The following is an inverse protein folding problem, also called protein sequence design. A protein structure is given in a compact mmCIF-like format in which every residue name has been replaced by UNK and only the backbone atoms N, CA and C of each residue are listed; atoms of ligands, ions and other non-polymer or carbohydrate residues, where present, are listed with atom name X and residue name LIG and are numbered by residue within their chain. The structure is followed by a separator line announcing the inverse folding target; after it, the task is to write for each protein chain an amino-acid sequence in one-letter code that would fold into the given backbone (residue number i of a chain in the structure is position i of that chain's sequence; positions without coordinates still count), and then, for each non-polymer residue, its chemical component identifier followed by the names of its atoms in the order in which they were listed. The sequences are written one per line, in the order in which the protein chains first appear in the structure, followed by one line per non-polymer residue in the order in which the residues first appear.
data_IF_245781103770
#
_entry.id   IF_245781103770
#
_cell.length_a   1.000
_cell.length_b   1.000
_cell.length_c   1.000
_cell.angle_alpha   90.00
_cell.angle_beta   90.00
_cell.angle_gamma   90.00
#
_symmetry.space_group_name_H-M   'P 1'
#
loop_
_entity.id
_entity.type
_entity.pdbx_description
1 polymer ?
#
# COMPACT_ATOMS: atom_id res chain seq x y z
N UNK A 1 20.95 -2.52 -47.38
CA UNK A 1 20.90 -2.72 -46.92
C UNK A 1 21.16 -1.38 -45.57
N UNK A 2 20.27 -1.20 -44.10
CA UNK A 2 20.68 0.11 -43.10
C UNK A 2 22.38 -0.24 -43.36
N UNK A 3 22.59 1.16 -42.70
CA UNK A 3 24.20 1.70 -42.79
C UNK A 3 24.53 0.48 -41.19
N UNK A 4 26.02 0.39 -41.03
CA UNK A 4 26.12 -0.38 -39.85
C UNK A 4 26.24 0.45 -38.11
N UNK A 5 26.30 1.76 -38.38
CA UNK A 5 26.07 2.64 -37.27
C UNK A 5 24.49 2.47 -36.80
N UNK A 6 23.46 2.44 -37.22
CA UNK A 6 22.32 1.87 -36.90
C UNK A 6 21.91 1.22 -36.27
N UNK A 7 22.49 -0.48 -36.10
CA UNK A 7 22.73 -1.59 -35.10
C UNK A 7 23.18 -0.82 -34.11
N UNK A 8 24.74 -0.01 -34.25
CA UNK A 8 25.46 0.24 -32.88
C UNK A 8 24.28 1.81 -32.09
N UNK A 9 24.04 2.18 -32.84
CA UNK A 9 22.51 3.40 -32.11
C UNK A 9 21.31 2.65 -31.11
N UNK A 10 20.85 1.39 -32.34
CA UNK A 10 19.90 0.38 -31.01
C UNK A 10 20.73 -0.17 -30.15
N UNK A 11 22.02 -0.41 -30.28
CA UNK A 11 22.74 -1.13 -28.68
C UNK A 11 22.72 -0.02 -27.87
N UNK A 12 23.62 1.10 -28.34
CA UNK A 12 23.45 2.29 -27.43
C UNK A 12 22.21 2.77 -26.39
N UNK A 13 21.19 3.03 -27.43
CA UNK A 13 19.86 2.53 -26.87
C UNK A 13 19.05 2.36 -25.67
N UNK A 14 19.40 0.82 -26.15
CA UNK A 14 19.47 -0.52 -25.12
C UNK A 14 20.04 -0.28 -23.81
N UNK A 15 21.55 -0.20 -24.13
CA UNK A 15 22.69 -0.07 -22.79
C UNK A 15 21.94 0.77 -22.06
N UNK A 16 21.63 2.52 -22.80
CA UNK A 16 21.58 3.48 -21.72
C UNK A 16 20.13 3.18 -21.14
N UNK A 17 19.04 2.59 -21.67
CA UNK A 17 17.80 2.28 -21.03
C UNK A 17 17.99 1.54 -20.04
N UNK A 18 18.76 0.04 -20.06
CA UNK A 18 18.99 -0.82 -19.11
C UNK A 18 19.59 -0.19 -17.52
N UNK A 19 21.11 1.09 -17.97
CA UNK A 19 21.42 1.65 -16.73
C UNK A 19 20.86 2.43 -15.72
N UNK A 20 20.08 3.34 -17.16
CA UNK A 20 19.01 4.55 -16.39
C UNK A 20 17.83 4.06 -15.66
N UNK A 21 17.64 2.20 -15.69
CA UNK A 21 16.70 1.82 -15.00
C UNK A 21 17.27 0.64 -13.96
N UNK A 22 18.24 0.35 -13.92
CA UNK A 22 18.88 -0.10 -12.59
C UNK A 22 19.47 1.37 -11.65
N UNK A 23 19.81 2.49 -12.15
CA UNK A 23 19.94 3.75 -11.41
C UNK A 23 18.73 4.26 -10.78
N UNK A 24 17.59 4.13 -11.54
CA UNK A 24 16.02 4.69 -11.05
C UNK A 24 15.57 3.13 -10.15
N UNK A 25 16.04 2.00 -9.81
CA UNK A 25 15.37 1.41 -9.09
C UNK A 25 16.33 1.73 -7.51
N UNK A 26 17.65 1.78 -7.71
CA UNK A 26 18.14 2.37 -6.13
C UNK A 26 17.87 3.66 -6.32
N UNK A 27 17.66 4.90 -6.72
CA UNK A 27 17.08 5.94 -6.63
C UNK A 27 15.68 6.00 -6.00
N UNK A 28 14.54 5.55 -6.16
CA UNK A 28 13.64 5.56 -6.07
C UNK A 28 13.00 5.13 -4.52
N UNK A 29 13.62 3.79 -3.64
CA UNK A 29 13.35 4.12 -2.56
C UNK A 29 13.20 5.28 -1.74
N UNK A 30 14.68 6.18 -1.65
CA UNK A 30 14.78 7.53 -1.74
C UNK A 30 14.06 8.79 -1.20
N UNK A 31 12.89 8.15 -2.31
CA UNK A 31 11.67 9.16 -2.31
C UNK A 31 10.60 9.45 -1.84
N UNK A 32 10.58 10.09 -0.77
CA UNK A 32 10.04 10.60 0.12
C UNK A 32 8.63 10.72 0.17
N UNK A 33 8.74 11.94 -0.50
CA UNK A 33 7.00 12.48 -0.88
C UNK A 33 6.46 11.81 -1.70
N UNK A 34 5.47 11.77 -1.45
CA UNK A 34 4.00 10.94 -2.23
C UNK A 34 3.78 11.30 -3.20
N UNK A 35 3.74 12.42 -3.65
CA UNK A 35 3.45 12.94 -4.24
C UNK A 35 4.43 13.01 -5.49
N UNK A 36 5.92 14.03 -5.44
CA UNK A 36 6.70 13.01 -6.45
C UNK A 36 6.62 11.51 -6.76
N UNK A 37 6.72 10.51 -5.75
CA UNK A 37 6.90 9.25 -6.55
C UNK A 37 5.21 8.65 -7.21
N UNK A 38 4.61 9.61 -6.88
CA UNK A 38 3.47 9.16 -7.96
C UNK A 38 3.89 9.72 -9.32
N UNK A 39 3.96 10.83 -9.12
CA UNK A 39 4.29 11.83 -10.62
C UNK A 39 5.28 10.54 -11.10
N UNK A 40 6.65 10.43 -10.45
CA UNK A 40 7.66 9.47 -11.33
C UNK A 40 6.45 8.15 -11.85
N UNK A 41 5.98 7.33 -11.18
CA UNK A 41 4.89 6.00 -11.69
C UNK A 41 4.14 6.55 -12.41
N UNK A 42 4.10 7.52 -13.10
CA UNK A 42 3.20 8.22 -14.41
C UNK A 42 3.92 8.36 -15.88
N UNK A 43 5.20 8.19 -15.70
CA UNK A 43 6.04 8.75 -16.46
C UNK A 43 6.50 7.60 -17.70
N UNK A 44 6.31 5.99 -17.31
CA UNK A 44 6.18 5.46 -18.19
C UNK A 44 5.98 4.07 -17.89
N UNK A 45 5.45 2.57 -17.95
CA UNK A 45 4.88 1.44 -17.75
C UNK A 45 5.82 0.95 -17.20
N UNK A 46 7.49 1.49 -17.27
CA UNK A 46 8.69 0.22 -16.56
C UNK A 46 8.93 1.19 -15.22
N UNK A 47 8.68 2.74 -15.07
CA UNK A 47 8.64 3.32 -13.80
C UNK A 47 7.95 2.90 -12.53
N UNK A 48 6.46 2.81 -13.18
CA UNK A 48 5.35 2.20 -13.09
C UNK A 48 5.69 0.82 -12.11
N UNK A 49 6.49 0.01 -13.06
CA UNK A 49 6.72 -1.22 -12.45
C UNK A 49 7.70 -1.40 -11.05
N UNK A 50 8.67 -0.77 -11.26
CA UNK A 50 9.55 -0.25 -10.32
C UNK A 50 9.01 0.43 -9.19
N UNK A 51 8.14 1.61 -9.04
CA UNK A 51 7.46 2.14 -8.28
C UNK A 51 6.61 0.96 -7.56
N UNK A 52 6.23 0.26 -8.09
CA UNK A 52 5.21 -1.22 -7.69
C UNK A 52 6.03 -1.93 -6.48
N UNK A 53 7.52 -2.02 -7.19
CA UNK A 53 8.18 -3.37 -6.22
C UNK A 53 9.36 -2.54 -5.33
N UNK A 54 9.23 -1.40 -5.26
CA UNK A 54 9.69 -0.58 -4.59
C UNK A 54 9.54 0.22 -3.59
N UNK A 55 7.55 0.83 -3.80
CA UNK A 55 7.12 1.32 -2.87
C UNK A 55 6.78 0.25 -1.41
N UNK A 56 7.62 0.80 0.01
CA UNK A 56 6.74 0.33 0.81
C UNK A 56 6.02 0.74 2.03
N UNK A 57 5.84 1.98 1.75
CA UNK A 57 4.74 3.03 2.28
C UNK A 57 3.44 3.14 1.62
N UNK A 58 2.21 2.83 2.21
CA UNK A 58 1.31 3.53 1.49
C UNK A 58 0.58 3.84 2.20
N UNK A 59 -0.28 4.90 1.73
CA UNK A 59 -1.92 5.69 2.76
C UNK A 59 -2.81 5.63 1.75
N UNK A 60 -4.16 4.98 2.50
CA UNK A 60 -5.22 4.89 1.58
C UNK A 60 -5.98 5.95 2.01
N UNK A 61 -6.63 7.09 1.30
CA UNK A 61 -6.84 8.21 2.06
C UNK A 61 -8.24 8.23 2.45
N UNK A 62 -8.71 7.09 1.75
CA UNK A 62 -10.32 6.73 2.02
C UNK A 62 -10.94 5.02 1.35
N UNK A 63 -11.18 3.75 2.44
CA UNK A 63 -10.59 3.09 2.52
C UNK A 63 -11.75 2.32 1.71
N UNK A 64 -12.63 2.98 1.34
CA UNK A 64 -13.34 2.40 -0.62
C UNK A 64 -13.03 3.07 -1.81
N UNK A 65 -11.89 3.88 -1.62
CA UNK A 65 -11.08 4.43 -3.10
C UNK A 65 -10.69 3.33 -4.15
N UNK A 66 -10.23 2.14 -3.58
CA UNK A 66 -9.50 0.88 -3.74
C UNK A 66 -10.14 -0.06 -2.91
N UNK A 67 -9.47 -1.76 -3.61
CA UNK A 67 -9.72 -2.58 -3.03
C UNK A 67 -8.85 -3.29 -2.52
N UNK A 68 -8.80 -3.71 -0.91
CA UNK A 68 -7.39 -4.68 -0.90
C UNK A 68 -6.44 -5.47 -1.63
N UNK A 69 -7.34 -5.85 -2.43
CA UNK A 69 -6.53 -6.90 -3.86
C UNK A 69 -6.18 -5.95 -4.85
N UNK A 70 -6.80 -4.77 -5.01
CA UNK A 70 -6.27 -4.25 -5.87
C UNK A 70 -4.83 -3.19 -5.37
N UNK A 71 -4.67 -3.02 -4.04
CA UNK A 71 -3.67 -2.34 -3.11
C UNK A 71 -2.61 -3.44 -3.09
N UNK A 72 -2.36 -4.60 -3.13
CA UNK A 72 -1.99 -5.85 -2.50
C UNK A 72 -1.33 -6.05 -4.10
N UNK A 73 -1.83 -6.37 -5.09
CA UNK A 73 -1.17 -6.50 -6.97
C UNK A 73 -0.91 -5.44 -7.18
N UNK A 74 -0.77 -4.16 -6.51
CA UNK A 74 -0.53 -3.45 -7.11
C UNK A 74 0.87 -3.04 -6.57
N UNK A 75 1.14 -3.18 -4.81
CA UNK A 75 2.06 -2.90 -4.48
C UNK A 75 2.51 -4.91 -3.43
N UNK A 76 3.44 -5.06 -4.04
CA UNK A 76 2.75 -6.49 -3.35
C UNK A 76 4.08 -6.56 -1.90
N UNK A 77 5.37 -5.93 -2.53
CA UNK A 77 6.40 -5.67 -0.85
C UNK A 77 6.24 -4.60 0.05
N UNK A 78 4.86 -3.93 0.84
CA UNK A 78 4.32 -2.77 1.00
C UNK A 78 4.59 -3.92 2.68
N UNK A 79 5.48 -2.84 3.45
CA UNK A 79 5.89 -2.85 5.02
C UNK A 79 5.20 -1.81 5.53
N UNK A 80 4.47 -1.04 5.24
CA UNK A 80 3.58 0.18 5.89
C UNK A 80 2.37 0.58 5.59
N UNK A 81 1.05 0.18 5.83
CA UNK A 81 -0.19 0.66 5.30
C UNK A 81 -0.84 1.66 6.42
N UNK A 82 -1.32 2.30 5.86
CA UNK A 82 -2.28 3.41 6.66
C UNK A 82 -3.40 3.65 5.72
N UNK A 83 -4.79 3.37 6.54
CA UNK A 83 -6.07 2.98 6.01
C UNK A 83 -7.28 4.26 7.02
N UNK A 84 -7.93 5.03 6.17
CA UNK A 84 -8.43 6.03 6.56
C UNK A 84 -9.69 5.71 6.20
N UNK A 85 -10.88 5.16 7.35
CA UNK A 85 -12.08 5.21 6.89
C UNK A 85 -12.96 6.09 6.61
N UNK A 86 -13.89 6.58 7.96
CA UNK A 86 -15.15 7.54 8.12
C UNK A 86 -14.30 8.97 7.08
N UNK A 87 -14.62 9.35 6.63
CA UNK A 87 -14.62 11.05 6.21
C UNK A 87 -14.10 11.97 7.89
N UNK A 88 -13.80 12.76 7.65
CA UNK A 88 -13.57 13.97 8.88
C UNK A 88 -15.26 14.43 9.11
N UNK A 89 -15.74 14.55 8.30
CA UNK A 89 -17.31 15.07 8.49
C UNK A 89 -17.99 13.79 9.65
N UNK A 90 -17.82 12.77 9.51
CA UNK A 90 -18.46 11.69 10.83
C UNK A 90 -17.99 11.95 12.04
N UNK A 91 -16.67 13.10 12.44
CA UNK A 91 -16.30 13.39 13.76
C UNK A 91 -17.48 14.69 14.25
N UNK A 92 -18.49 14.75 13.19
CA UNK A 92 -19.43 16.22 14.04
C UNK A 92 -20.88 15.94 13.14
N UNK A 93 -20.62 14.38 13.73
CA UNK A 93 -22.03 13.87 13.42
C UNK A 93 -22.84 13.87 12.04
N UNK A 94 -22.22 14.44 10.81
CA UNK A 94 -22.78 14.74 9.43
C UNK A 94 -22.56 13.65 8.43
N UNK A 95 -22.33 12.26 9.35
CA UNK A 95 -22.40 10.82 8.20
C UNK A 95 -22.71 10.10 9.89
N UNK A 96 -23.86 9.25 9.44
CA UNK A 96 -24.28 7.74 10.08
C UNK A 96 -23.27 6.88 10.53
N UNK A 97 -23.75 6.40 12.03
CA UNK A 97 -22.39 6.17 12.50
C UNK A 97 -22.22 4.48 12.09
N UNK A 98 -23.39 3.75 11.41
CA UNK A 98 -22.85 2.54 10.53
C UNK A 98 -22.50 2.67 9.36
N UNK A 99 -22.00 3.52 8.79
CA UNK A 99 -22.02 4.52 7.60
C UNK A 99 -20.13 4.07 6.82
N UNK A 100 -20.18 3.21 6.53
CA UNK A 100 -18.64 2.67 5.63
C UNK A 100 -17.66 2.37 6.65
N UNK A 101 -16.25 2.12 6.41
CA UNK A 101 -15.09 2.14 7.11
C UNK A 101 -15.23 1.12 8.05
N UNK A 102 -15.61 -0.24 7.35
CA UNK A 102 -15.52 -1.20 8.09
C UNK A 102 -13.87 -1.85 7.72
N UNK A 103 -13.08 -2.57 8.69
CA UNK A 103 -12.21 -2.93 8.49
C UNK A 103 -11.90 -4.70 7.93
N UNK A 104 -12.74 -5.50 7.92
CA UNK A 104 -13.30 -6.85 7.72
C UNK A 104 -12.18 -7.06 6.16
N UNK A 105 -13.01 -6.01 5.31
CA UNK A 105 -12.28 -6.88 4.22
C UNK A 105 -11.02 -6.39 3.57
N UNK A 106 -10.44 -5.89 4.86
CA UNK A 106 -8.79 -5.21 4.67
C UNK A 106 -7.94 -5.99 5.89
N UNK A 107 -8.68 -6.93 6.76
CA UNK A 107 -7.87 -7.40 7.97
C UNK A 107 -8.03 -8.72 7.08
N UNK A 108 -8.85 -9.03 6.68
CA UNK A 108 -9.04 -11.00 5.91
C UNK A 108 -7.92 -10.50 4.69
N UNK A 109 -7.79 -9.85 3.63
CA UNK A 109 -6.81 -9.58 3.04
C UNK A 109 -5.46 -9.52 3.26
N UNK A 110 -5.05 -8.68 4.19
CA UNK A 110 -3.79 -8.36 5.08
C UNK A 110 -3.40 -9.99 5.48
N UNK A 111 -4.03 -10.66 6.62
CA UNK A 111 -4.08 -11.81 7.01
C UNK A 111 -3.42 -12.85 6.43
N UNK A 112 -4.38 -12.60 5.10
CA UNK A 112 -4.01 -14.19 4.08
C UNK A 112 -2.53 -13.53 2.97
N UNK A 113 -2.25 -12.16 2.81
CA UNK A 113 -1.58 -11.66 1.19
C UNK A 113 -0.80 -10.90 1.25
N UNK A 114 -0.68 -10.49 2.43
CA UNK A 114 0.36 -8.99 2.84
C UNK A 114 1.59 -9.38 3.39
N UNK A 115 2.31 -10.45 2.97
CA UNK A 115 3.16 -11.41 3.69
C UNK A 115 4.73 -10.19 4.37
N UNK A 116 4.58 -9.20 3.58
CA UNK A 116 5.64 -7.55 4.09
C UNK A 116 5.32 -7.16 5.18
N UNK A 117 4.08 -6.96 5.39
CA UNK A 117 3.27 -6.25 6.09
C UNK A 117 3.63 -6.14 8.04
N UNK A 118 4.58 -4.65 8.10
CA UNK A 118 4.89 -5.02 9.29
C UNK A 118 4.28 -4.15 10.12
N UNK A 119 3.91 -2.49 9.54
CA UNK A 119 3.03 -1.84 10.09
C UNK A 119 1.89 -1.44 9.50
N UNK A 120 0.77 -1.67 10.12
CA UNK A 120 -0.38 -1.32 9.91
C UNK A 120 -1.35 -0.54 10.84
N UNK A 121 -1.65 1.19 10.36
CA UNK A 121 -2.31 2.34 10.67
C UNK A 121 -3.76 2.04 10.17
N UNK A 122 -4.85 1.97 10.98
CA UNK A 122 -5.94 1.97 10.77
C UNK A 122 -6.75 3.37 11.87
N UNK A 123 -7.29 4.46 11.09
CA UNK A 123 -7.86 5.39 11.05
C UNK A 123 -9.72 5.58 10.98
N UNK A 124 -10.09 5.65 11.82
CA UNK A 124 -11.52 6.36 11.76
C UNK A 124 -12.18 5.11 11.33
N UNK A 125 -12.00 3.92 11.37
CA UNK A 125 -12.75 2.96 11.03
C UNK A 125 -13.41 1.97 12.40
N UNK A 126 -14.25 1.07 11.46
CA UNK A 126 -15.06 0.23 12.40
C UNK A 126 -14.51 -1.15 12.27
N UNK A 127 -13.33 -1.70 13.47
CA UNK A 127 -12.68 -2.74 13.78
C UNK A 127 -13.63 -3.52 15.13
N UNK A 128 -13.75 -4.97 14.88
CA UNK A 128 -14.58 -6.14 15.42
C UNK A 128 -13.67 -6.69 16.34
N UNK A 129 -13.92 -7.62 17.61
CA UNK A 129 -12.66 -8.86 17.87
C UNK A 129 -12.43 -9.70 16.97
N UNK A 130 -13.40 -10.11 16.25
CA UNK A 130 -13.40 -11.16 15.30
C UNK A 130 -12.08 -10.50 13.87
N UNK A 131 -12.09 -9.48 14.10
CA UNK A 131 -11.34 -8.68 13.01
C UNK A 131 -9.92 -8.62 13.55
N UNK A 132 -9.63 -8.31 14.98
CA UNK A 132 -8.30 -8.44 15.57
C UNK A 132 -8.20 -10.00 15.50
N UNK A 133 -8.94 -10.64 16.50
CA UNK A 133 -8.22 -12.32 16.84
C UNK A 133 -7.93 -12.64 14.80
N UNK A 134 -8.57 -12.57 13.81
CA UNK A 134 -7.93 -12.24 12.49
C UNK A 134 -6.75 -12.39 12.23
N UNK A 135 -6.38 -10.81 13.00
CA UNK A 135 -5.00 -10.25 12.41
C UNK A 135 -3.97 -11.49 13.27
N UNK A 136 -4.30 -11.79 14.28
CA UNK A 136 -3.18 -12.67 15.15
C UNK A 136 -3.20 -13.98 14.54
N UNK A 137 -4.39 -14.86 14.09
CA UNK A 137 -4.36 -16.26 13.77
C UNK A 137 -3.83 -15.97 12.23
N UNK A 138 -3.75 -14.78 11.80
CA UNK A 138 -3.51 -14.84 10.64
C UNK A 138 -1.80 -15.55 9.90
N UNK A 139 -1.87 -15.32 8.53
CA UNK A 139 -0.36 -16.00 8.10
C UNK A 139 0.43 -15.03 8.18
N UNK A 140 0.09 -13.69 8.13
CA UNK A 140 1.42 -12.59 8.55
C UNK A 140 1.63 -12.52 9.69
N UNK A 141 2.85 -13.40 9.64
CA UNK A 141 3.81 -13.33 10.94
C UNK A 141 4.36 -12.10 10.83
N UNK A 142 4.69 -11.07 10.01
CA UNK A 142 5.86 -9.86 9.99
C UNK A 142 4.97 -8.78 10.44
N UNK A 143 3.33 -8.51 11.18
CA UNK A 143 3.09 -7.38 11.60
C UNK A 143 3.41 -7.11 12.96
N UNK A 144 4.12 -6.10 12.75
CA UNK A 144 4.80 -5.83 14.69
C UNK A 144 4.07 -4.59 14.81
N UNK A 145 3.60 -4.04 14.37
CA UNK A 145 2.69 -2.39 15.11
C UNK A 145 1.39 -2.51 14.38
N UNK A 146 0.54 -2.61 15.24
CA UNK A 146 -1.34 -2.68 15.10
C UNK A 146 -1.47 -0.75 15.83
N UNK A 147 -1.82 0.27 15.02
CA UNK A 147 -2.12 1.62 15.16
C UNK A 147 -3.56 1.62 15.17
N UNK A 148 -4.43 1.76 16.15
CA UNK A 148 -5.99 2.24 16.29
C UNK A 148 -6.33 3.60 16.17
N UNK A 149 -6.66 4.14 15.60
CA UNK A 149 -6.83 5.66 15.69
C UNK A 149 -8.03 5.96 15.75
N UNK A 150 -8.91 6.48 16.58
CA UNK A 150 -10.19 6.98 16.65
C UNK A 150 -11.45 5.87 15.75
N UNK A 151 -10.84 4.36 15.92
CA UNK A 151 -11.55 3.12 16.00
C UNK A 151 -12.72 2.82 16.71
N UNK A 152 -13.98 2.25 16.10
CA UNK A 152 -14.52 1.56 17.01
C UNK A 152 -15.09 0.36 16.87
N UNK A 153 -15.79 -0.47 17.68
CA UNK A 153 -16.27 -1.61 17.62
C UNK A 153 -15.44 -3.28 18.29
N UNK A 154 -14.64 -2.77 18.49
CA UNK A 154 -14.11 -3.67 19.50
C UNK A 154 -14.11 -3.42 20.95
N UNK A 155 -13.93 -4.00 21.99
CA UNK A 155 -13.44 -4.49 23.38
C UNK A 155 -12.34 -4.79 23.71
N UNK A 156 -11.99 -4.53 25.02
CA UNK A 156 -11.23 -4.57 26.09
C UNK A 156 -10.50 -6.39 25.31
N UNK A 157 -11.22 -7.12 25.74
CA UNK A 157 -11.34 -8.59 25.78
C UNK A 157 -10.33 -8.93 24.09
N UNK A 158 -10.87 -8.35 22.82
CA UNK A 158 -10.27 -8.33 21.56
C UNK A 158 -8.95 -8.07 21.24
N UNK A 159 -8.62 -6.96 22.61
CA UNK A 159 -7.52 -6.58 22.66
C UNK A 159 -5.99 -7.02 23.28
N UNK A 160 -6.87 -8.27 24.60
CA UNK A 160 -5.90 -8.92 25.39
C UNK A 160 -5.77 -10.57 24.38
N UNK A 161 -6.74 -10.65 23.61
CA UNK A 161 -6.11 -12.38 22.49
C UNK A 161 -5.00 -12.00 21.40
#
# INVERSE_FOLDING_TARGET
PPPAWEGELLKMRRLNSSLSDTALEWVMPYLDDPGDRSSVSLVCKKWHQIDALTRKHVTVATCYSTSPVRLRSRFPNLESLKIKGKPRAAMFDLVPEDWGGRAEPWIREISDSFHCLKFLHLRRMIVTDDDLGMLTRGRNHMLQVLKLDKCSGFSTNGLLE
#
